data_IF_974799658388
#
_entry.id   IF_974799658388
#
_cell.length_a   1.000
_cell.length_b   1.000
_cell.length_c   1.000
_cell.angle_alpha   90.00
_cell.angle_beta   90.00
_cell.angle_gamma   90.00
#
_symmetry.space_group_name_H-M   'P 1'
#
loop_
_entity.id
_entity.type
_entity.pdbx_description
1 polymer ?
#
# COMPACT_ATOMS: atom_id res chain seq x y z
N UNK A 1 5.93 -2.11 15.53
CA UNK A 1 6.10 -1.39 13.75
C UNK A 1 6.52 -0.10 14.44
N UNK A 2 7.42 0.47 12.97
CA UNK A 2 7.52 1.40 13.34
C UNK A 2 6.80 2.27 11.56
N UNK A 3 6.09 3.38 11.88
CA UNK A 3 5.18 3.44 10.55
C UNK A 3 6.15 4.21 9.84
N UNK A 4 6.49 4.06 8.28
CA UNK A 4 5.84 3.46 7.33
C UNK A 4 6.60 1.73 7.21
N UNK A 5 7.19 1.63 7.80
CA UNK A 5 8.34 0.12 7.79
C UNK A 5 7.38 -1.20 7.76
N UNK A 6 7.44 -1.67 6.55
CA UNK A 6 6.54 -2.67 6.51
C UNK A 6 6.43 -4.15 7.36
N UNK A 7 5.77 -4.05 7.82
CA UNK A 7 5.44 -5.32 9.11
C UNK A 7 5.46 -6.57 8.17
N UNK A 8 5.73 -7.74 8.67
CA UNK A 8 5.66 -9.19 8.52
C UNK A 8 4.36 -9.45 8.47
N UNK A 9 3.52 -10.05 6.93
CA UNK A 9 2.58 -10.68 7.31
C UNK A 9 2.59 -11.65 7.61
N UNK A 10 1.10 -12.48 7.73
CA UNK A 10 1.47 -13.69 7.98
C UNK A 10 0.11 -14.77 7.31
N UNK A 11 0.73 -15.60 6.91
CA UNK A 11 -0.92 -16.40 6.64
C UNK A 11 -0.87 -17.51 7.51
N UNK A 12 -1.99 -18.21 8.45
CA UNK A 12 -2.31 -18.89 9.06
C UNK A 12 -3.26 -19.68 8.87
N UNK A 13 -2.61 -20.98 8.83
CA UNK A 13 -3.78 -22.26 8.80
C UNK A 13 -4.16 -22.73 10.17
N UNK A 14 -5.81 -22.80 9.97
CA UNK A 14 -6.04 -23.59 11.30
C UNK A 14 -6.29 -24.92 11.19
N UNK A 15 -5.76 -26.05 11.95
CA UNK A 15 -5.06 -27.34 12.00
C UNK A 15 -6.08 -27.77 13.07
N UNK A 16 -7.09 -28.04 12.99
CA UNK A 16 -8.38 -28.62 13.91
C UNK A 16 -8.50 -27.68 15.28
N UNK A 17 -8.16 -26.31 15.15
CA UNK A 17 -7.84 -25.18 16.44
C UNK A 17 -6.82 -24.81 16.71
N UNK A 18 -5.70 -25.70 16.31
CA UNK A 18 -3.91 -25.47 16.27
C UNK A 18 -3.92 -24.05 15.16
N UNK A 19 -2.98 -23.06 14.99
CA UNK A 19 -3.08 -21.90 14.07
C UNK A 19 -1.21 -22.15 13.92
N UNK A 20 -1.51 -22.54 12.71
CA UNK A 20 -0.07 -22.56 12.00
C UNK A 20 0.78 -21.35 11.37
N UNK A 21 1.80 -21.14 11.22
CA UNK A 21 2.48 -20.21 10.20
C UNK A 21 2.38 -21.09 9.11
N UNK A 22 2.10 -20.73 7.88
CA UNK A 22 1.78 -21.68 6.40
C UNK A 22 2.69 -20.67 5.29
N UNK A 23 3.04 -19.38 6.31
CA UNK A 23 3.66 -18.06 4.74
C UNK A 23 4.32 -18.66 4.00
N UNK A 24 5.63 -19.17 4.70
CA UNK A 24 6.68 -19.62 3.42
C UNK A 24 6.40 -20.51 2.69
N UNK A 25 5.65 -21.53 3.38
CA UNK A 25 4.98 -22.64 2.22
C UNK A 25 4.08 -22.30 1.31
N UNK A 26 2.76 -21.95 1.90
CA UNK A 26 1.89 -21.25 1.02
C UNK A 26 1.84 -20.44 0.12
N UNK A 27 2.38 -19.10 0.93
CA UNK A 27 2.61 -17.93 -0.11
C UNK A 27 3.62 -17.27 0.82
N UNK A 28 4.93 -17.58 -0.14
CA UNK A 28 6.00 -16.36 0.60
C UNK A 28 6.42 -15.32 -0.01
N UNK A 29 5.43 -15.06 -1.05
CA UNK A 29 5.48 -13.82 -1.24
C UNK A 29 4.60 -12.49 -0.67
N UNK A 30 3.93 -13.25 0.17
CA UNK A 30 2.78 -12.55 1.15
C UNK A 30 3.61 -11.92 2.34
N UNK A 31 4.74 -12.36 2.89
CA UNK A 31 6.06 -11.94 4.01
C UNK A 31 5.93 -10.74 4.31
N UNK A 32 6.62 -9.56 2.95
CA UNK A 32 6.87 -8.46 3.25
C UNK A 32 6.43 -8.09 2.05
N UNK A 33 4.89 -8.35 1.58
CA UNK A 33 4.08 -7.72 0.37
C UNK A 33 3.90 -6.32 0.02
N UNK A 34 3.62 -5.41 1.93
CA UNK A 34 3.77 -4.25 1.81
C UNK A 34 2.77 -4.35 3.22
N UNK A 35 2.12 -2.83 3.44
CA UNK A 35 1.39 -2.70 4.38
C UNK A 35 -0.27 -2.68 4.23
N UNK A 36 -0.78 -4.04 4.52
CA UNK A 36 -1.76 -4.59 4.14
C UNK A 36 -2.98 -4.07 5.03
N UNK A 37 -3.94 -3.40 4.53
CA UNK A 37 -5.44 -2.52 5.15
C UNK A 37 -6.48 -3.49 4.69
N UNK A 38 -6.18 -4.50 4.03
CA UNK A 38 -7.62 -5.54 3.86
C UNK A 38 -6.82 -6.55 2.90
N UNK A 39 -7.60 -7.87 3.08
CA UNK A 39 -7.39 -8.71 2.45
C UNK A 39 -8.53 -9.78 1.86
N UNK A 40 -9.05 -10.18 0.78
CA UNK A 40 -10.04 -10.57 0.57
C UNK A 40 -9.98 -12.40 -0.19
N UNK A 41 -10.76 -12.92 0.08
CA UNK A 41 -10.66 -14.60 -0.09
C UNK A 41 -11.65 -14.92 -1.28
N UNK A 42 -11.72 -15.04 -2.52
CA UNK A 42 -12.98 -15.63 -3.55
C UNK A 42 -12.18 -15.62 -4.75
N UNK A 43 -12.86 -17.08 -5.24
CA UNK A 43 -12.46 -17.62 -6.66
C UNK A 43 -12.97 -15.74 -7.40
N UNK A 44 -11.35 -15.77 -8.36
CA UNK A 44 -11.05 -14.50 -8.86
C UNK A 44 -11.35 -14.85 -9.99
N UNK A 45 -11.70 -15.89 -10.81
CA UNK A 45 -11.10 -16.29 -11.97
C UNK A 45 -12.14 -17.87 -12.13
N UNK A 46 -13.05 -17.87 -11.61
CA UNK A 46 -14.18 -18.97 -11.62
C UNK A 46 -13.80 -20.28 -12.13
N UNK A 47 -12.31 -20.81 -11.35
CA UNK A 47 -11.64 -21.94 -11.79
C UNK A 47 -12.04 -23.46 -10.13
N UNK A 48 -12.86 -22.39 -9.55
CA UNK A 48 -13.17 -23.60 -8.41
C UNK A 48 -12.28 -23.59 -7.35
N UNK A 49 -11.22 -22.57 -7.53
CA UNK A 49 -10.33 -22.28 -6.35
C UNK A 49 -10.28 -21.02 -5.51
N UNK A 50 -9.65 -20.91 -4.27
CA UNK A 50 -9.63 -19.63 -3.34
C UNK A 50 -8.67 -18.86 -3.51
N UNK A 51 -8.83 -17.71 -4.38
CA UNK A 51 -7.68 -16.93 -4.70
C UNK A 51 -7.48 -15.97 -3.27
N UNK A 52 -6.31 -15.28 -3.15
CA UNK A 52 -6.25 -14.04 -2.21
C UNK A 52 -5.92 -12.85 -2.54
N UNK A 53 -6.40 -11.30 -2.53
CA UNK A 53 -6.56 -10.28 -3.09
C UNK A 53 -5.97 -9.50 -1.50
N UNK A 54 -5.23 -8.60 -1.75
CA UNK A 54 -4.54 -8.03 -0.70
C UNK A 54 -4.72 -6.52 -0.98
N UNK A 55 -5.38 -5.60 -0.30
CA UNK A 55 -4.92 -4.36 -0.27
C UNK A 55 -3.91 -3.70 0.17
N UNK A 56 -3.15 -2.58 -0.27
CA UNK A 56 -2.22 -2.08 0.58
C UNK A 56 -2.09 -0.74 0.84
N UNK A 57 -1.87 -0.27 1.88
CA UNK A 57 -1.90 1.43 2.01
C UNK A 57 -0.44 1.56 1.23
N UNK A 58 -0.47 2.78 0.60
CA UNK A 58 0.92 3.05 -0.33
C UNK A 58 1.59 1.89 -1.59
N UNK A 59 0.49 1.46 -2.46
CA UNK A 59 1.05 0.48 -3.30
C UNK A 59 -0.29 -0.30 -4.18
N UNK A 60 -0.17 -0.90 -4.90
CA UNK A 60 -0.60 -1.98 -6.00
C UNK A 60 -1.58 -2.68 -5.09
N UNK A 61 -2.62 -2.83 -5.52
CA UNK A 61 -3.74 -4.10 -5.07
C UNK A 61 -2.55 -5.46 -5.31
N UNK A 62 -2.72 -6.57 -4.79
CA UNK A 62 -1.72 -7.22 -4.63
C UNK A 62 -3.33 -8.67 -5.14
N UNK A 63 -2.82 -9.77 -5.98
CA UNK A 63 -3.02 -10.93 -6.71
C UNK A 63 -2.69 -11.62 -6.32
N UNK A 64 -2.84 -12.73 -5.06
CA UNK A 64 -2.22 -14.10 -5.29
C UNK A 64 -3.15 -15.29 -5.85
N UNK A 65 -2.84 -15.65 -6.66
CA UNK A 65 -3.94 -17.26 -7.07
C UNK A 65 -3.15 -18.30 -6.82
N UNK A 66 -4.49 -19.32 -6.50
CA UNK A 66 -4.11 -20.65 -5.74
C UNK A 66 -3.48 -21.44 -7.00
N UNK A 67 -2.54 -21.95 -7.27
CA UNK A 67 -2.20 -23.21 -7.75
C UNK A 67 -1.92 -24.50 -6.74
N UNK A 68 -2.74 -25.55 -7.01
CA UNK A 68 -2.62 -26.47 -5.76
C UNK A 68 -2.85 -26.16 -4.61
N UNK A 69 -1.50 -26.18 -4.15
CA UNK A 69 -1.50 -26.03 -2.18
C UNK A 69 -0.72 -24.40 -2.24
N UNK A 70 -0.44 -23.75 -3.22
CA UNK A 70 0.50 -22.46 -2.86
C UNK A 70 -0.48 -21.51 -4.10
N UNK A 71 -0.41 -20.31 -2.96
CA UNK A 71 -0.41 -18.89 -3.58
C UNK A 71 0.58 -18.26 -4.46
N UNK A 72 0.54 -18.26 -5.40
CA UNK A 72 1.60 -17.62 -6.67
C UNK A 72 1.13 -16.13 -7.23
N UNK A 73 1.51 -15.39 -6.41
CA UNK A 73 2.16 -13.87 -6.96
C UNK A 73 1.52 -13.56 -8.08
N UNK A 74 0.18 -13.10 -9.10
CA UNK A 74 0.03 -12.64 -10.11
C UNK A 74 -0.55 -11.21 -10.52
N UNK A 75 0.16 -10.13 -9.36
CA UNK A 75 -0.19 -9.11 -9.51
C UNK A 75 0.15 -8.71 -10.57
N UNK A 76 1.17 -8.32 -11.41
CA UNK A 76 1.80 -8.07 -12.82
C UNK A 76 0.85 -8.16 -13.65
N UNK A 77 0.88 -10.03 -13.75
CA UNK A 77 0.09 -10.41 -14.96
C UNK A 77 -1.68 -10.29 -15.09
N UNK A 78 -2.15 -9.64 -13.73
CA UNK A 78 -3.43 -9.51 -14.05
C UNK A 78 -3.51 -7.85 -14.25
N UNK A 79 -2.73 -7.03 -14.29
CA UNK A 79 -2.60 -5.41 -14.64
C UNK A 79 -3.14 -5.11 -13.72
N UNK A 80 -3.00 -5.33 -12.82
CA UNK A 80 -3.01 -4.30 -11.03
C UNK A 80 -1.65 -3.79 -10.58
N UNK A 81 -0.75 -4.36 -11.41
CA UNK A 81 0.63 -3.36 -11.16
C UNK A 81 0.73 -1.89 -11.20
N UNK A 82 -0.58 -1.35 -12.06
CA UNK A 82 -0.06 -0.43 -12.66
C UNK A 82 -1.83 0.72 -11.26
N UNK A 83 -2.14 0.26 -11.04
CA UNK A 83 -3.07 0.75 -9.78
C UNK A 83 -2.52 1.00 -9.00
N UNK A 84 -1.74 1.68 -8.65
CA UNK A 84 -1.08 2.57 -6.90
C UNK A 84 -2.83 3.20 -6.34
N UNK A 85 -2.19 3.23 -5.35
CA UNK A 85 -2.85 4.02 -3.97
C UNK A 85 -3.41 3.78 -2.38
N UNK A 86 -3.68 4.57 -1.99
CA UNK A 86 -4.02 4.35 -0.74
C UNK A 86 -5.19 3.41 -0.26
N UNK A 87 -5.01 2.26 0.02
CA UNK A 87 -5.94 1.07 -0.36
C UNK A 87 -6.89 1.27 0.64
N UNK A 88 -8.05 0.72 1.35
CA UNK A 88 -8.42 0.79 2.63
C UNK A 88 -9.01 -0.48 2.68
N UNK A 89 -9.95 -0.61 1.91
CA UNK A 89 -10.85 -2.25 1.76
C UNK A 89 -11.10 -2.43 0.81
N UNK A 90 -10.97 -3.92 0.55
CA UNK A 90 -11.85 -4.99 -0.72
C UNK A 90 -12.95 -5.20 -0.25
N UNK A 91 -14.16 -5.95 -1.15
CA UNK A 91 -15.49 -6.45 -1.25
C UNK A 91 -15.93 -6.60 -2.52
N UNK A 92 -15.35 -7.80 -2.32
CA UNK A 92 -16.78 -8.80 -3.69
C UNK A 92 -18.03 -8.93 -4.07
N UNK A 93 -18.54 -9.23 -5.34
CA UNK A 93 -19.75 -8.87 -5.29
C UNK A 93 -19.84 -8.89 -6.90
N UNK A 94 -20.99 -9.93 -7.18
CA UNK A 94 -21.36 -10.22 -8.84
C UNK A 94 -22.61 -9.30 -8.67
N UNK A 95 -21.55 -7.90 -9.40
CA UNK A 95 -22.50 -6.60 -9.61
C UNK A 95 -23.19 -6.67 -10.72
N UNK A 96 -22.86 -6.85 -11.65
CA UNK A 96 -23.44 -6.93 -13.05
C UNK A 96 -24.21 -8.19 -13.40
N UNK A 97 -24.25 -9.80 -12.39
CA UNK A 97 -25.30 -10.61 -12.29
C UNK A 97 -24.61 -11.46 -13.82
N UNK A 98 -23.41 -11.70 -13.84
CA UNK A 98 -22.75 -12.15 -15.30
C UNK A 98 -22.29 -13.38 -14.62
N UNK A 99 -22.06 -13.66 -12.91
CA UNK A 99 -21.79 -15.08 -12.71
C UNK A 99 -20.14 -15.24 -12.07
N UNK A 100 -19.66 -14.07 -12.11
CA UNK A 100 -18.24 -13.78 -12.10
C UNK A 100 -18.37 -13.06 -10.96
N UNK A 101 -17.24 -12.56 -10.07
CA UNK A 101 -16.99 -11.82 -8.70
C UNK A 101 -16.16 -10.39 -9.25
N UNK A 102 -17.03 -9.01 -9.20
CA UNK A 102 -16.47 -7.89 -9.40
C UNK A 102 -15.61 -7.96 -7.88
N UNK A 103 -15.06 -6.42 -7.99
CA UNK A 103 -13.98 -5.99 -7.11
C UNK A 103 -14.69 -4.55 -6.32
N UNK A 104 -14.98 -4.22 -5.90
CA UNK A 104 -14.93 -2.81 -5.52
C UNK A 104 -13.86 -2.90 -4.31
N UNK A 105 -13.08 -1.82 -4.56
CA UNK A 105 -11.54 -1.25 -3.87
C UNK A 105 -12.10 -0.27 -3.50
N UNK A 106 -11.45 0.16 -1.95
CA UNK A 106 -11.69 1.56 -1.88
C UNK A 106 -10.58 2.48 -1.15
N UNK A 107 -10.93 3.30 -1.83
CA UNK A 107 -9.58 4.08 -2.06
C UNK A 107 -9.78 5.62 -0.85
N UNK A 108 -8.40 5.97 -0.44
CA UNK A 108 -8.44 7.67 0.14
C UNK A 108 -9.21 8.45 -0.10
N UNK A 109 -9.52 8.37 -1.65
CA UNK A 109 -10.09 9.60 -2.84
C UNK A 109 -9.50 10.89 -2.42
N UNK A 110 -10.47 11.67 -2.68
CA UNK A 110 -9.98 13.17 -3.06
C UNK A 110 -9.94 14.06 -1.81
N UNK A 111 -10.69 13.78 -0.90
CA UNK A 111 -11.38 14.30 0.61
C UNK A 111 -10.38 14.42 1.36
N UNK A 112 -8.86 14.64 1.31
CA UNK A 112 -7.83 14.24 2.10
C UNK A 112 -6.76 15.70 1.94
N UNK A 113 -5.60 15.93 2.82
CA UNK A 113 -4.94 17.44 2.53
C UNK A 113 -3.80 16.75 1.76
N UNK A 114 -4.13 15.68 0.85
CA UNK A 114 -3.06 15.97 -0.37
C UNK A 114 -3.50 16.60 -1.85
N UNK A 115 -5.37 17.27 -1.80
CA UNK A 115 -5.54 17.82 -3.21
C UNK A 115 -5.57 16.49 -3.97
N UNK A 116 -5.67 16.83 -5.35
CA UNK A 116 -5.94 15.82 -6.24
C UNK A 116 -4.69 14.99 -6.95
N UNK A 117 -4.21 13.82 -6.57
CA UNK A 117 -2.87 13.16 -6.96
C UNK A 117 -3.09 12.41 -8.83
N UNK A 118 -2.26 12.38 -9.03
CA UNK A 118 -2.75 11.67 -10.27
C UNK A 118 -1.22 10.67 -10.68
N UNK A 119 -1.03 9.72 -12.00
CA UNK A 119 -0.28 8.60 -12.05
C UNK A 119 1.04 9.73 -12.05
N UNK A 120 1.01 11.06 -12.95
CA UNK A 120 2.31 11.59 -13.07
C UNK A 120 2.28 12.69 -11.87
N UNK A 121 1.94 13.09 -11.04
CA UNK A 121 2.11 13.44 -9.50
C UNK A 121 0.93 12.96 -8.63
N UNK A 122 1.78 11.98 -8.43
CA UNK A 122 1.66 11.10 -6.87
C UNK A 122 2.26 11.22 -5.77
N UNK A 123 1.26 11.13 -4.43
CA UNK A 123 1.85 11.34 -3.20
C UNK A 123 3.03 11.01 -3.25
N UNK A 124 3.81 11.84 -2.66
CA UNK A 124 4.96 11.10 -2.65
C UNK A 124 5.23 11.23 -0.95
N UNK A 125 6.17 9.50 -0.07
CA UNK A 125 6.31 9.64 0.63
C UNK A 125 7.64 9.33 0.69
N UNK A 126 8.23 10.52 1.63
CA UNK A 126 9.82 9.80 1.77
C UNK A 126 10.24 9.62 3.49
N UNK A 127 11.34 8.33 3.56
CA UNK A 127 11.17 7.85 4.86
C UNK A 127 12.57 7.48 4.87
N UNK A 128 13.32 7.89 5.94
CA UNK A 128 14.90 7.50 5.98
C UNK A 128 15.59 8.73 7.29
N UNK A 129 17.00 8.24 7.35
CA UNK A 129 17.56 9.01 8.00
C UNK A 129 17.58 10.42 7.53
N UNK A 130 17.21 11.46 7.87
CA UNK A 130 17.47 12.46 6.95
C UNK A 130 18.43 13.75 8.09
N UNK A 131 18.14 13.23 8.95
CA UNK A 131 19.40 14.75 9.37
C UNK A 131 20.93 13.85 10.56
N UNK A 132 21.32 14.55 10.93
CA UNK A 132 23.03 13.75 11.86
C UNK A 132 22.38 12.91 12.93
N UNK A 133 21.00 12.89 13.52
CA UNK A 133 20.88 11.79 14.32
C UNK A 133 20.78 10.69 14.46
N UNK A 134 20.55 10.26 12.67
CA UNK A 134 20.28 9.13 12.09
C UNK A 134 18.89 8.73 12.77
N UNK A 135 18.09 9.32 13.12
CA UNK A 135 16.63 8.43 13.35
C UNK A 135 15.67 8.71 12.12
N UNK A 136 15.06 7.82 11.98
CA UNK A 136 14.25 7.77 10.82
C UNK A 136 13.14 8.78 10.56
N UNK A 137 12.65 9.42 10.20
CA UNK A 137 12.30 10.55 9.66
C UNK A 137 10.68 10.18 8.55
N UNK A 138 9.59 11.03 9.02
CA UNK A 138 8.89 10.77 7.71
C UNK A 138 8.39 12.02 6.97
N UNK A 139 8.19 12.38 6.09
CA UNK A 139 7.66 13.72 4.90
C UNK A 139 7.31 12.72 3.88
N UNK A 140 5.87 13.65 4.08
CA UNK A 140 4.75 13.22 3.25
C UNK A 140 4.79 14.45 2.27
N UNK A 141 4.24 14.59 1.16
CA UNK A 141 4.56 15.65 -0.12
C UNK A 141 3.22 15.59 -1.43
N UNK A 142 3.22 16.23 -1.75
CA UNK A 142 2.35 16.89 -3.15
C UNK A 142 3.18 17.34 -4.08
N UNK A 143 2.51 17.34 -5.13
CA UNK A 143 2.61 18.04 -6.45
C UNK A 143 1.71 18.81 -6.31
N UNK A 144 2.28 20.52 -6.65
CA UNK A 144 1.10 21.58 -6.88
C UNK A 144 2.69 22.81 -7.91
N UNK A 145 1.68 22.54 -9.88
CA UNK A 145 2.28 23.35 -10.40
C UNK A 145 3.56 22.90 -10.94
N UNK A 146 3.85 21.57 -10.95
CA UNK A 146 5.00 20.94 -11.22
C UNK A 146 5.54 20.86 -10.48
N UNK A 147 5.68 21.27 -8.86
CA UNK A 147 6.57 21.50 -8.05
C UNK A 147 5.67 20.52 -7.11
N UNK A 148 7.24 19.75 -6.25
CA UNK A 148 6.91 19.05 -4.99
C UNK A 148 6.71 19.96 -3.84
N UNK A 149 6.15 19.80 -2.81
CA UNK A 149 5.87 20.22 -1.64
C UNK A 149 5.80 19.52 -0.59
N UNK A 150 6.29 19.64 0.67
CA UNK A 150 5.64 19.16 1.83
C UNK A 150 4.31 19.27 2.34
N UNK A 151 3.68 18.61 2.75
CA UNK A 151 2.76 18.51 3.66
C UNK A 151 2.67 19.40 4.51
N UNK A 152 4.01 18.96 5.65
CA UNK A 152 4.33 19.90 6.44
C UNK A 152 5.00 21.32 6.19
N UNK A 153 4.19 22.92 6.76
CA UNK A 153 4.80 23.73 6.44
C UNK A 153 6.34 23.68 6.91
N UNK A 154 7.35 24.84 6.32
CA UNK A 154 8.68 24.81 7.41
C UNK A 154 8.81 25.11 8.08
N UNK A 155 8.53 25.74 9.27
CA UNK A 155 8.77 25.89 9.93
C UNK A 155 8.64 24.00 10.78
N UNK A 156 7.94 23.34 10.73
CA UNK A 156 7.66 21.61 11.18
C UNK A 156 8.87 21.00 10.75
N UNK A 157 9.15 21.47 9.15
CA UNK A 157 10.25 20.41 8.65
C UNK A 157 11.51 21.18 8.43
N UNK A 158 11.79 22.59 9.32
CA UNK A 158 12.97 23.29 9.76
C UNK A 158 13.49 22.80 11.09
N UNK A 159 12.07 21.95 11.94
CA UNK A 159 12.36 22.16 13.19
C UNK A 159 12.67 20.00 13.14
N UNK A 160 12.89 19.41 12.49
CA UNK A 160 13.07 17.88 11.75
C UNK A 160 14.63 17.99 10.86
N UNK A 161 14.90 18.97 10.53
CA UNK A 161 15.82 18.87 9.61
C UNK A 161 16.16 20.24 9.67
N UNK A 162 17.25 21.31 10.40
CA UNK A 162 17.39 22.33 10.76
C UNK A 162 18.07 22.71 9.44
N UNK A 163 19.17 22.17 8.47
CA UNK A 163 19.21 22.85 7.66
C UNK A 163 18.68 23.66 6.46
N UNK A 164 17.22 23.02 6.50
CA UNK A 164 16.36 23.81 5.83
C UNK A 164 15.92 24.71 5.67
N UNK A 165 15.77 25.64 7.41
CA UNK A 165 15.83 27.05 7.54
C UNK A 165 16.86 27.57 6.97
N UNK A 166 18.48 27.08 7.11
CA UNK A 166 19.47 27.44 6.78
C UNK A 166 19.43 27.74 5.20
N UNK A 167 18.69 26.29 4.19
CA UNK A 167 18.66 26.79 2.94
C UNK A 167 17.90 27.58 2.14
N UNK A 168 16.70 27.62 2.95
CA UNK A 168 15.45 28.15 2.71
C UNK A 168 15.35 29.60 3.71
N UNK A 169 15.74 30.14 3.90
CA UNK A 169 15.40 31.58 4.72
C UNK A 169 13.91 32.13 5.04
N UNK A 170 13.65 32.12 3.68
CA UNK A 170 12.25 32.27 3.64
C UNK A 170 10.99 31.24 3.20
N UNK A 171 9.80 31.92 3.37
CA UNK A 171 8.74 31.23 2.65
C UNK A 171 8.58 31.36 1.02
N UNK A 172 9.51 32.20 0.59
CA UNK A 172 9.43 32.66 -0.95
C UNK A 172 10.35 31.87 -1.66
N UNK A 173 11.38 31.17 -1.28
CA UNK A 173 13.30 30.62 -1.88
C UNK A 173 12.30 29.02 -1.96
#
# INVERSE_FOLDING_TARGET
GRYPETPSSRLLRNDQGQWVDVTEEVAPGLRKVGMVTSALWSDLNGDGLIDLMVALEYGAIQLFKQEGQRLVHQTKVSGLSGHHGWWNALQGADVDQDGDIDILAMNAGLNTKYGEPTTTSPISLFYGAMDATRRPRLIEAYWEAGTLFPIRGRATVGSIMPWVDQKFPTYRD
#
